data_IF_731177828669
#
_entry.id   IF_731177828669
#
_cell.length_a   1.000
_cell.length_b   1.000
_cell.length_c   1.000
_cell.angle_alpha   90.00
_cell.angle_beta   90.00
_cell.angle_gamma   90.00
#
_symmetry.space_group_name_H-M   'P 1'
#
loop_
_entity.id
_entity.type
_entity.pdbx_description
1 polymer ?
#
# COMPACT_ATOMS: atom_id res chain seq x y z
N UNK A 1 0.07 -22.06 4.33
CA UNK A 1 0.19 -20.94 4.25
C UNK A 1 1.06 -20.48 3.15
N UNK A 2 1.18 -20.28 1.87
CA UNK A 2 2.12 -19.53 1.35
C UNK A 2 2.33 -17.97 1.18
N UNK A 3 3.78 -17.57 1.67
CA UNK A 3 3.56 -15.94 1.95
C UNK A 3 4.58 -15.79 1.02
N UNK A 4 4.35 -14.36 0.02
CA UNK A 4 5.23 -13.67 -0.93
C UNK A 4 5.56 -12.39 -0.08
N UNK A 5 7.14 -11.70 -0.02
CA UNK A 5 7.29 -10.24 0.09
C UNK A 5 7.74 -9.98 -1.31
N UNK A 6 7.55 -8.90 -1.19
CA UNK A 6 7.84 -8.38 -2.69
C UNK A 6 8.58 -6.90 -2.26
N UNK A 7 9.33 -6.54 -2.80
CA UNK A 7 10.55 -5.60 -2.73
C UNK A 7 11.04 -5.20 -3.95
N UNK A 8 10.66 -3.69 -4.49
CA UNK A 8 11.07 -2.77 -5.27
C UNK A 8 12.01 -1.59 -4.85
N UNK A 9 12.60 -0.95 -6.11
CA UNK A 9 12.62 0.27 -5.56
C UNK A 9 11.51 1.27 -6.63
N UNK A 10 10.52 2.00 -5.32
CA UNK A 10 9.89 2.63 -5.62
C UNK A 10 10.48 3.59 -6.78
N UNK A 11 9.97 3.94 -7.97
CA UNK A 11 10.04 5.35 -8.61
C UNK A 11 9.47 6.28 -8.75
N UNK A 12 9.97 7.59 -9.04
CA UNK A 12 9.10 8.89 -9.47
C UNK A 12 7.52 8.76 -9.68
N UNK A 13 7.54 7.79 -10.78
CA UNK A 13 5.94 7.39 -11.64
C UNK A 13 5.43 6.20 -11.13
N UNK A 14 3.92 6.71 -10.75
CA UNK A 14 3.02 5.88 -9.79
C UNK A 14 2.72 4.88 -10.84
N UNK A 15 2.27 5.09 -12.19
CA UNK A 15 2.33 3.77 -12.93
C UNK A 15 3.23 3.21 -13.58
N UNK A 16 4.63 3.24 -13.48
CA UNK A 16 5.80 2.38 -13.39
C UNK A 16 5.98 1.38 -12.31
N UNK A 17 4.94 2.37 -11.04
CA UNK A 17 5.34 1.30 -9.78
C UNK A 17 4.08 0.57 -9.41
N UNK A 18 2.96 1.55 -9.87
CA UNK A 18 1.88 -0.08 -10.07
C UNK A 18 1.94 -0.90 -10.97
N UNK A 19 2.82 -0.93 -12.05
CA UNK A 19 2.67 -1.99 -13.09
C UNK A 19 3.34 -3.01 -12.34
N UNK A 20 4.57 -2.95 -11.92
CA UNK A 20 5.37 -3.80 -11.05
C UNK A 20 4.58 -4.14 -9.94
N UNK A 21 3.85 -3.40 -9.38
CA UNK A 21 3.34 -4.13 -8.06
C UNK A 21 1.85 -5.32 -8.76
N UNK A 22 1.56 -5.11 -10.35
CA UNK A 22 0.89 -6.14 -10.65
C UNK A 22 1.29 -7.35 -10.76
N UNK A 23 2.53 -7.12 -11.97
CA UNK A 23 3.96 -7.79 -11.96
C UNK A 23 4.15 -8.80 -11.13
N UNK A 24 4.18 -8.71 -9.58
CA UNK A 24 4.55 -8.98 -8.41
C UNK A 24 3.25 -9.99 -7.74
N UNK A 25 1.97 -9.48 -7.91
CA UNK A 25 0.33 -10.11 -8.02
C UNK A 25 0.40 -11.47 -8.47
N UNK A 26 0.68 -11.19 -9.86
CA UNK A 26 0.57 -12.52 -10.91
C UNK A 26 1.69 -13.32 -10.77
N UNK A 27 3.02 -13.06 -10.11
CA UNK A 27 4.19 -13.88 -10.03
C UNK A 27 3.57 -14.73 -8.88
N UNK A 28 3.25 -14.17 -7.56
CA UNK A 28 3.00 -14.33 -6.27
C UNK A 28 1.56 -15.36 -6.22
N UNK A 29 0.98 -15.17 -7.53
CA UNK A 29 -0.28 -16.04 -7.50
C UNK A 29 -0.17 -17.01 -8.28
N UNK A 30 0.69 -16.96 -9.04
CA UNK A 30 1.28 -18.20 -10.33
C UNK A 30 2.39 -19.07 -9.09
N UNK A 31 2.85 -18.60 -8.17
CA UNK A 31 3.63 -19.30 -7.21
C UNK A 31 2.59 -19.80 -6.40
N UNK A 32 1.48 -19.93 -6.07
CA UNK A 32 0.54 -20.25 -5.10
C UNK A 32 0.55 -20.06 -3.91
N UNK A 33 1.02 -18.48 -3.38
CA UNK A 33 0.65 -17.55 -2.32
C UNK A 33 -0.56 -17.11 -2.01
N UNK A 34 -1.04 -17.07 -0.54
CA UNK A 34 -2.34 -16.75 -0.34
C UNK A 34 -2.39 -15.12 0.17
N UNK A 35 -0.88 -14.95 0.04
CA UNK A 35 -0.87 -13.65 1.06
C UNK A 35 0.40 -13.41 -0.02
N UNK A 36 0.16 -12.01 -0.30
CA UNK A 36 1.97 -10.90 -0.52
C UNK A 36 1.74 -9.76 -0.02
N UNK A 37 2.82 -9.27 0.83
CA UNK A 37 2.79 -7.78 1.69
C UNK A 37 3.74 -7.44 0.11
N UNK A 38 3.82 -6.01 0.12
CA UNK A 38 3.76 -5.00 -0.94
C UNK A 38 4.55 -4.12 0.27
N UNK A 39 5.50 -3.45 -0.16
CA UNK A 39 6.67 -2.46 0.76
C UNK A 39 5.46 -0.99 0.72
N UNK A 40 6.37 -0.13 1.69
CA UNK A 40 5.27 1.17 2.12
C UNK A 40 5.71 2.19 0.79
N UNK A 41 4.75 3.02 1.33
CA UNK A 41 4.64 3.89 0.16
C UNK A 41 4.65 4.08 -1.29
N UNK A 42 4.19 3.12 -2.28
CA UNK A 42 4.24 2.52 -3.55
C UNK A 42 4.00 4.00 -4.51
N UNK A 43 3.46 4.61 -4.42
CA UNK A 43 2.74 5.58 -5.16
C UNK A 43 4.03 6.38 -5.87
N UNK A 44 5.16 7.36 -5.37
CA UNK A 44 6.31 7.22 -5.29
C UNK A 44 7.30 7.86 -4.99
N UNK A 45 8.42 7.41 -5.24
CA UNK A 45 9.55 8.48 -4.37
C UNK A 45 11.01 9.32 -5.24
N UNK A 46 11.46 10.06 -4.90
CA UNK A 46 12.41 10.83 -5.36
C UNK A 46 13.61 10.91 -4.37
N UNK A 47 14.70 11.07 -4.27
CA UNK A 47 15.45 11.40 -3.03
C UNK A 47 16.05 12.98 -2.86
N UNK A 48 15.94 13.64 -4.36
CA UNK A 48 15.37 15.32 -4.29
C UNK A 48 14.83 15.34 -3.97
N UNK A 49 13.32 14.69 -3.82
CA UNK A 49 12.06 15.73 -3.34
C UNK A 49 11.98 14.96 -2.01
N UNK A 50 11.91 15.23 -0.66
CA UNK A 50 11.62 14.75 0.96
C UNK A 50 9.90 14.47 0.87
N UNK A 51 9.08 15.30 0.22
CA UNK A 51 7.53 15.06 0.16
C UNK A 51 6.94 14.53 -1.20
N UNK A 52 8.00 13.97 -1.87
CA UNK A 52 7.19 13.47 -3.26
C UNK A 52 6.38 12.05 -2.71
N UNK A 53 6.34 11.60 -2.02
CA UNK A 53 5.21 10.26 -1.54
C UNK A 53 4.49 10.86 -1.45
N UNK A 54 4.15 12.46 -0.50
CA UNK A 54 3.19 12.89 -0.02
C UNK A 54 2.08 13.73 -1.11
N UNK A 55 2.97 14.47 -2.03
CA UNK A 55 2.57 15.00 -3.12
C UNK A 55 1.84 14.11 -4.15
N UNK A 56 2.38 12.85 -4.44
CA UNK A 56 2.00 12.23 -5.19
C UNK A 56 0.57 11.39 -4.77
N UNK A 57 0.40 11.73 -3.04
CA UNK A 57 -0.82 10.98 -2.63
C UNK A 57 -2.27 10.64 -3.60
N UNK A 58 -3.11 9.60 -3.84
CA UNK A 58 -3.85 9.23 -4.27
C UNK A 58 -5.63 8.77 -3.55
N UNK A 59 -6.40 9.14 -3.65
CA UNK A 59 -7.09 8.35 -3.12
C UNK A 59 -7.44 7.15 -3.58
N UNK A 60 -8.19 6.16 -2.59
CA UNK A 60 -8.55 4.91 -2.54
C UNK A 60 -9.30 3.85 -4.35
N UNK A 61 -10.10 5.47 -4.75
CA UNK A 61 -10.83 5.29 -5.66
C UNK A 61 -9.41 5.40 -7.31
N UNK A 62 -8.59 6.21 -6.81
CA UNK A 62 -7.58 6.69 -7.82
C UNK A 62 -6.82 5.33 -8.51
N UNK A 63 -6.24 6.22 -9.65
CA UNK A 63 -6.08 5.22 -11.01
C UNK A 63 -5.06 4.08 -10.47
N UNK A 64 -3.90 4.62 -9.53
CA UNK A 64 -2.81 3.42 -8.89
C UNK A 64 -3.86 2.21 -8.27
N UNK A 65 -4.61 2.63 -7.41
CA UNK A 65 -5.55 1.23 -6.72
C UNK A 65 -5.97 0.21 -7.82
N UNK A 66 -7.06 1.43 -8.75
CA UNK A 66 -7.70 0.86 -9.96
C UNK A 66 -6.89 -0.62 -10.42
N UNK A 67 -6.02 -0.47 -11.01
CA UNK A 67 -4.63 -1.24 -11.60
C UNK A 67 -4.72 -2.87 -10.80
N UNK A 68 -4.49 -2.50 -9.58
CA UNK A 68 -4.12 -3.19 -8.37
C UNK A 68 -5.48 -4.25 -8.55
N UNK A 69 -6.57 -3.27 -8.17
CA UNK A 69 -7.87 -4.08 -7.99
C UNK A 69 -8.50 -4.80 -8.91
N UNK A 70 -8.22 -4.14 -10.51
CA UNK A 70 -8.68 -5.30 -11.38
C UNK A 70 -7.50 -6.43 -11.25
N UNK A 71 -6.20 -6.35 -11.13
CA UNK A 71 -5.44 -7.93 -11.09
C UNK A 71 -5.57 -8.24 -10.00
N UNK A 72 -6.48 -8.04 -8.90
CA UNK A 72 -6.66 -8.49 -7.59
C UNK A 72 -8.30 -9.38 -8.15
N UNK A 73 -9.20 -8.92 -8.91
CA UNK A 73 -10.09 -9.50 -9.47
C UNK A 73 -10.01 -10.68 -10.17
N UNK A 74 -8.50 -10.88 -10.51
CA UNK A 74 -8.37 -12.18 -11.34
C UNK A 74 -7.50 -13.40 -11.10
N UNK A 75 -7.31 -13.34 -9.40
CA UNK A 75 -6.89 -14.53 -8.89
C UNK A 75 -7.48 -14.31 -7.19
N UNK A 76 -7.11 -15.28 -6.80
CA UNK A 76 -7.46 -15.26 -5.09
C UNK A 76 -6.64 -14.87 -4.14
N UNK A 77 -5.58 -14.07 -4.26
CA UNK A 77 -4.45 -13.85 -3.74
C UNK A 77 -5.07 -12.00 -3.10
N UNK A 78 -4.50 -12.47 -1.33
CA UNK A 78 -4.49 -11.57 -0.56
C UNK A 78 -3.22 -10.71 -0.85
N UNK A 79 -3.45 -9.31 -1.00
CA UNK A 79 -2.15 -8.22 -0.88
C UNK A 79 -2.21 -7.20 -0.35
N UNK A 80 -1.57 -6.97 0.22
CA UNK A 80 -1.28 -6.13 1.73
C UNK A 80 -0.60 -4.81 1.06
N UNK A 81 -0.62 -3.79 0.99
CA UNK A 81 0.34 -2.93 0.59
C UNK A 81 -0.36 -1.17 1.28
N UNK A 82 0.77 -0.38 1.25
CA UNK A 82 0.36 1.11 1.80
C UNK A 82 -0.06 2.08 0.51
N UNK A 83 -0.27 3.10 0.67
CA UNK A 83 -0.08 4.09 -0.24
C UNK A 83 -0.29 5.81 0.70
N UNK A 84 0.14 6.79 0.53
CA UNK A 84 -0.42 7.64 0.73
C UNK A 84 -1.67 8.32 0.03
N UNK A 85 -2.32 8.61 1.87
CA UNK A 85 -3.94 9.22 0.69
C UNK A 85 -4.30 10.40 1.28
N UNK A 86 -4.86 11.11 0.26
CA UNK A 86 -5.13 12.90 1.00
C UNK A 86 -5.66 12.77 1.77
N UNK A 87 -5.80 13.87 2.87
CA UNK A 87 -6.44 13.80 4.17
C UNK A 87 -6.84 15.28 4.59
N UNK A 88 -6.09 15.84 3.72
CA UNK A 88 -6.36 17.76 3.97
C UNK A 88 -5.51 18.78 2.90
N UNK A 89 -5.44 19.67 2.53
CA UNK A 89 -4.22 19.96 1.68
C UNK A 89 -3.20 19.83 2.08
N UNK A 90 -2.46 19.13 0.90
CA UNK A 90 -0.64 19.62 0.97
C UNK A 90 -0.78 18.18 2.19
N UNK A 91 -1.31 17.14 2.86
CA UNK A 91 -1.58 16.55 3.58
C UNK A 91 -1.81 15.12 3.22
N UNK A 92 -1.69 13.71 4.08
CA UNK A 92 -1.96 12.54 3.57
C UNK A 92 -2.34 11.46 4.66
N UNK A 93 -2.82 10.57 4.54
CA UNK A 93 -2.68 9.53 6.33
C UNK A 93 -1.75 8.34 5.01
N UNK A 94 -1.07 7.84 5.44
CA UNK A 94 -0.32 6.73 5.41
C UNK A 94 -1.47 5.49 5.58
N UNK A 95 -1.67 4.99 4.57
CA UNK A 95 -2.74 4.40 4.31
C UNK A 95 -2.75 2.54 4.00
N UNK A 96 -2.13 1.69 5.20
CA UNK A 96 -2.53 0.57 4.51
C UNK A 96 -3.68 0.07 3.90
N UNK A 97 -3.77 -0.54 2.58
CA UNK A 97 -4.55 -1.42 2.09
C UNK A 97 -4.80 -2.73 1.69
N UNK A 98 -5.71 -3.88 2.31
CA UNK A 98 -5.54 -4.86 1.59
C UNK A 98 -6.94 -5.22 0.80
N UNK A 99 -6.12 -6.00 0.15
CA UNK A 99 -7.31 -6.07 -1.16
C UNK A 99 -6.82 -7.84 -0.94
N UNK A 100 -8.39 -8.24 -2.19
CA UNK A 100 -9.03 -9.30 -2.32
C UNK A 100 -10.36 -9.26 -3.31
N UNK A 101 -10.15 -10.33 -4.19
CA UNK A 101 -11.24 -10.57 -5.14
C UNK A 101 -11.90 -9.10 -5.65
N UNK A 102 -10.75 -8.46 -5.72
CA UNK A 102 -10.76 -6.94 -6.83
C UNK A 102 -11.57 -6.26 -5.50
N UNK A 103 -11.69 -6.19 -5.01
CA UNK A 103 -12.00 -5.20 -3.90
C UNK A 103 -11.18 -4.90 -2.29
N UNK A 104 -11.10 -3.69 -1.74
CA UNK A 104 -10.27 -3.10 -0.49
C UNK A 104 -11.02 -4.07 0.61
N UNK A 105 -10.85 -4.94 0.81
CA UNK A 105 -11.42 -5.98 2.29
C UNK A 105 -10.97 -5.15 3.65
N UNK A 106 -10.13 -4.58 3.73
CA UNK A 106 -9.58 -3.84 4.82
C UNK A 106 -8.53 -2.41 4.79
N UNK A 107 -8.77 -1.32 5.25
CA UNK A 107 -7.72 -0.26 5.56
C UNK A 107 -7.17 -0.03 6.82
N UNK A 108 -6.08 0.77 6.79
CA UNK A 108 -5.60 1.19 8.04
C UNK A 108 -4.58 2.30 8.20
N UNK A 109 -4.86 3.64 8.62
CA UNK A 109 -3.95 4.37 8.91
C UNK A 109 -2.78 4.53 9.99
N UNK A 110 -1.58 4.67 9.61
CA UNK A 110 -0.73 4.49 10.26
C UNK A 110 -0.60 5.03 11.83
N UNK A 111 -0.80 4.45 13.28
CA UNK A 111 -0.91 5.22 14.30
C UNK A 111 0.11 5.64 14.58
N UNK A 112 1.61 5.10 14.51
CA UNK A 112 2.55 5.84 14.81
C UNK A 112 3.47 6.52 13.83
N UNK A 113 3.44 7.62 13.58
CA UNK A 113 4.90 8.53 12.52
C UNK A 113 6.14 8.59 13.46
N UNK A 114 6.64 8.57 12.79
CA UNK A 114 8.11 8.99 12.75
C UNK A 114 8.68 10.35 13.41
N UNK A 115 9.10 10.58 14.18
CA UNK A 115 9.39 12.08 14.46
C UNK A 115 10.77 12.25 15.51
N UNK A 116 11.74 11.83 14.88
CA UNK A 116 12.91 12.30 15.82
C UNK A 116 14.25 12.39 14.65
N UNK A 117 15.42 12.92 15.56
CA UNK A 117 16.24 13.68 14.75
C UNK A 117 15.62 14.56 13.37
N UNK A 118 16.04 14.70 12.31
CA UNK A 118 15.98 15.65 11.86
C UNK A 118 14.83 15.04 10.45
N UNK A 119 14.05 13.92 10.63
CA UNK A 119 12.61 13.69 10.26
C UNK A 119 11.81 13.93 11.00
N UNK A 120 11.01 14.55 10.37
CA UNK A 120 9.10 14.50 10.88
C UNK A 120 8.19 14.39 9.94
N UNK A 121 7.90 13.07 9.94
CA UNK A 121 6.65 12.06 8.87
C UNK A 121 5.24 13.35 9.21
N UNK A 122 5.15 13.52 10.96
CA UNK A 122 3.66 14.58 11.28
C UNK A 122 3.86 15.74 10.17
N UNK A 123 4.78 16.06 9.93
CA UNK A 123 4.59 17.61 8.99
C UNK A 123 4.02 17.26 8.03
N UNK A 124 3.46 16.18 7.59
CA UNK A 124 2.51 16.17 6.61
C UNK A 124 1.45 14.98 6.39
N UNK A 125 1.99 13.92 7.21
CA UNK A 125 1.19 12.89 7.45
C UNK A 125 0.62 12.82 8.76
N UNK A 126 -1.05 12.57 8.47
CA UNK A 126 -1.41 12.57 9.62
C UNK A 126 -1.94 11.10 10.10
N UNK A 127 -1.47 10.96 11.56
CA UNK A 127 -1.80 9.49 12.32
C UNK A 127 -3.03 9.39 12.30
N UNK A 128 -3.48 8.02 11.96
CA UNK A 128 -4.64 7.02 12.34
C UNK A 128 -4.85 7.42 13.59
N UNK A 129 -6.25 7.25 13.85
CA UNK A 129 -7.56 6.88 15.33
C UNK A 129 -7.88 5.14 15.38
N UNK A 130 -7.40 4.53 15.63
CA UNK A 130 -8.35 3.11 14.79
C UNK A 130 -7.45 2.66 14.84
N UNK A 131 -7.34 0.95 15.77
CA UNK A 131 -6.48 0.07 16.03
C UNK A 131 -6.91 -1.05 14.88
N UNK A 132 -5.69 -1.38 13.93
CA UNK A 132 -5.88 -2.16 13.00
C UNK A 132 -6.77 -3.29 12.64
N UNK A 133 -7.62 -3.94 12.17
CA UNK A 133 -8.69 -5.20 11.94
C UNK A 133 -7.01 -5.77 11.75
N UNK A 134 -7.66 -7.05 12.95
CA UNK A 134 -7.47 -8.67 11.91
C UNK A 134 -8.26 -9.15 10.52
N UNK A 135 -7.28 -9.69 9.30
CA UNK A 135 -8.36 -10.37 8.74
C UNK A 135 -7.78 -11.82 8.63
N UNK A 136 -8.49 -12.49 7.94
CA UNK A 136 -8.39 -13.64 7.82
C UNK A 136 -8.33 -14.28 6.30
N UNK A 137 -6.50 -14.80 6.17
CA UNK A 137 -6.23 -15.52 5.04
C UNK A 137 -5.49 -17.01 5.15
N UNK A 138 -6.65 -18.01 4.74
CA UNK A 138 -6.58 -18.96 4.29
C UNK A 138 -6.23 -19.65 5.61
N UNK A 139 -7.38 -18.98 6.37
CA UNK A 139 -7.52 -19.92 8.00
C UNK A 139 -6.58 -19.07 8.92
N UNK A 140 -5.77 -18.66 9.09
CA UNK A 140 -5.01 -17.45 9.55
C UNK A 140 -5.29 -16.27 9.85
N UNK A 141 -4.92 -15.61 10.84
CA UNK A 141 -5.26 -14.49 11.73
C UNK A 141 -4.24 -13.62 11.03
N UNK A 142 -4.09 -12.41 10.57
CA UNK A 142 -2.76 -11.82 10.39
C UNK A 142 -3.15 -10.27 10.66
N UNK A 143 -2.14 -9.79 11.14
CA UNK A 143 -2.44 -8.53 11.85
C UNK A 143 -1.12 -7.93 12.47
#
# INVERSE_FOLDING_TARGET
>A
MRVAAGQFAVTPVWRTNAQTCVTMMQQAAREGAALLVLPEALLARDDNDPDMSVKSAQPLDGAFLQLLLAESGRNRLTTVLTLHVPSAEGRATNTLVVLRDGEVIAHYHKLHLYDAFAMQESRRVDPGQQIPPVIEVAGLRVG
#
